data_IF_079246257000
#
_entry.id   IF_079246257000
#
_cell.length_a   1.000
_cell.length_b   1.000
_cell.length_c   1.000
_cell.angle_alpha   90.00
_cell.angle_beta   90.00
_cell.angle_gamma   90.00
#
_symmetry.space_group_name_H-M   'P 1'
#
loop_
_entity.id
_entity.type
_entity.pdbx_description
1 polymer ?
#
# COMPACT_ATOMS: atom_id res chain seq x y z
N UNK A 1 -25.91 -10.87 34.65
CA UNK A 1 -25.59 -10.74 33.76
C UNK A 1 -24.87 -9.16 32.75
N UNK A 2 -23.94 -9.45 32.92
CA UNK A 2 -23.22 -8.75 32.51
C UNK A 2 -21.67 -9.69 31.66
N UNK A 3 -21.67 -10.50 30.77
CA UNK A 3 -20.78 -11.42 30.75
C UNK A 3 -20.72 -12.17 29.26
N UNK A 4 -20.71 -11.51 28.30
CA UNK A 4 -20.98 -12.43 27.31
C UNK A 4 -20.41 -11.22 26.12
N UNK A 5 -20.18 -10.18 26.08
CA UNK A 5 -19.53 -9.24 25.00
C UNK A 5 -18.11 -8.81 24.44
N UNK A 6 -17.09 -9.87 25.30
CA UNK A 6 -15.77 -9.97 24.85
C UNK A 6 -15.42 -11.00 23.99
N UNK A 7 -15.86 -11.47 23.27
CA UNK A 7 -15.94 -12.30 22.37
C UNK A 7 -16.18 -11.97 20.94
N UNK A 8 -14.72 -11.51 20.52
CA UNK A 8 -14.62 -11.56 18.96
C UNK A 8 -13.18 -10.54 18.68
N UNK A 9 -12.63 -10.61 19.15
CA UNK A 9 -10.79 -10.04 18.75
C UNK A 9 -10.80 -11.22 18.23
N UNK A 10 -10.60 -12.25 17.72
CA UNK A 10 -9.60 -13.14 17.41
C UNK A 10 -8.17 -13.29 16.43
N UNK A 11 -7.19 -12.84 17.49
CA UNK A 11 -5.80 -13.12 16.73
C UNK A 11 -5.68 -14.51 16.60
N UNK A 12 -5.16 -14.89 15.40
CA UNK A 12 -4.70 -16.22 14.28
C UNK A 12 -3.13 -16.10 14.53
N UNK A 13 -2.24 -16.60 14.72
CA UNK A 13 -0.76 -16.79 14.48
C UNK A 13 -0.85 -18.30 13.62
N UNK A 14 -0.33 -18.14 12.52
CA UNK A 14 0.36 -19.02 11.91
C UNK A 14 1.71 -18.92 12.34
N UNK A 15 2.17 -20.35 12.98
CA UNK A 15 3.40 -20.40 13.58
C UNK A 15 4.08 -21.54 11.58
N UNK A 16 4.62 -20.76 11.02
CA UNK A 16 5.82 -21.28 10.17
C UNK A 16 6.90 -21.74 11.08
N UNK A 17 7.10 -22.80 11.22
CA UNK A 17 8.36 -23.63 12.10
C UNK A 17 9.02 -23.69 10.78
N UNK A 18 9.84 -23.31 9.77
CA UNK A 18 10.43 -23.16 8.73
C UNK A 18 12.14 -23.73 9.71
N UNK A 19 12.78 -25.06 10.12
CA UNK A 19 13.89 -25.20 10.26
C UNK A 19 15.22 -25.13 9.14
N UNK A 20 15.45 -24.55 9.20
CA UNK A 20 17.14 -24.26 8.45
C UNK A 20 18.16 -24.77 8.80
N UNK A 21 18.55 -26.33 7.87
CA UNK A 21 19.81 -27.18 8.13
C UNK A 21 18.84 -28.69 9.02
N UNK A 22 20.19 -29.53 9.60
CA UNK A 22 19.61 -30.97 9.74
C UNK A 22 18.30 -31.21 10.78
N UNK A 23 17.57 -30.10 11.26
CA UNK A 23 16.39 -30.10 12.35
C UNK A 23 15.28 -29.92 11.45
N UNK A 24 14.03 -31.47 12.06
CA UNK A 24 12.73 -31.10 11.05
C UNK A 24 12.06 -30.18 12.12
N UNK A 25 11.25 -29.81 10.59
CA UNK A 25 10.21 -28.69 11.15
C UNK A 25 9.27 -29.89 12.28
N UNK A 26 9.43 -29.01 13.57
CA UNK A 26 8.46 -29.66 14.26
C UNK A 26 7.51 -28.71 15.08
N UNK A 27 6.01 -29.42 14.83
CA UNK A 27 4.81 -28.90 14.86
C UNK A 27 4.71 -26.88 14.23
N UNK A 28 3.84 -26.92 13.28
CA UNK A 28 2.82 -25.67 12.71
C UNK A 28 2.10 -25.91 14.03
N UNK A 29 2.05 -24.74 14.69
CA UNK A 29 1.25 -24.68 16.08
C UNK A 29 0.40 -23.21 15.08
N UNK A 30 -1.09 -23.91 15.19
CA UNK A 30 -2.26 -22.44 15.07
C UNK A 30 -2.70 -22.26 16.31
N UNK A 31 -1.78 -21.01 16.70
CA UNK A 31 -2.02 -20.65 17.61
C UNK A 31 -2.32 -19.12 16.36
N UNK A 32 -3.62 -18.02 17.43
CA UNK A 32 -3.99 -17.06 15.84
C UNK A 32 -2.85 -16.01 15.35
N UNK A 33 -2.58 -16.30 14.20
CA UNK A 33 -1.61 -15.29 13.38
C UNK A 33 -2.57 -14.18 12.65
N UNK A 34 -3.68 -13.85 12.67
CA UNK A 34 -4.47 -13.09 12.36
C UNK A 34 -5.30 -12.12 13.16
N UNK A 35 -4.86 -10.81 13.77
CA UNK A 35 -5.97 -9.93 14.28
C UNK A 35 -7.28 -9.03 13.44
N UNK A 36 -8.28 -9.34 13.35
CA UNK A 36 -8.89 -8.01 12.72
C UNK A 36 -9.25 -6.93 13.35
N UNK A 37 -8.95 -6.05 13.20
CA UNK A 37 -9.20 -4.10 14.19
C UNK A 37 -9.86 -3.48 13.33
N UNK A 38 -10.69 -2.84 13.62
CA UNK A 38 -11.78 -1.52 13.45
C UNK A 38 -10.69 -0.44 13.18
N UNK A 39 -11.09 -0.01 12.09
CA UNK A 39 -10.07 1.75 11.45
C UNK A 39 -10.83 2.79 12.42
N UNK A 40 -9.98 3.05 13.73
CA UNK A 40 -10.24 3.94 14.36
C UNK A 40 -10.24 5.34 13.79
N UNK A 41 -10.79 6.00 12.94
CA UNK A 41 -10.32 6.92 12.08
C UNK A 41 -12.06 7.54 11.65
N UNK A 42 -12.13 8.70 11.51
CA UNK A 42 -13.33 9.47 10.98
C UNK A 42 -13.55 10.32 9.86
N UNK A 43 -12.19 9.65 9.01
CA UNK A 43 -12.21 10.33 7.57
C UNK A 43 -13.09 9.80 6.43
N UNK A 44 -13.48 10.43 5.82
CA UNK A 44 -14.19 9.85 4.64
C UNK A 44 -13.72 10.82 3.43
N UNK A 45 -13.58 9.65 2.28
CA UNK A 45 -13.65 10.33 0.99
C UNK A 45 -15.54 10.49 0.46
N UNK A 46 -15.21 10.72 -0.88
CA UNK A 46 -16.67 10.99 -1.71
C UNK A 46 -18.01 10.00 -1.37
N UNK A 47 -17.87 9.15 -0.66
CA UNK A 47 -18.50 7.43 -0.16
C UNK A 47 -18.44 6.42 0.36
N UNK A 48 -16.69 6.58 0.73
CA UNK A 48 -15.95 5.76 2.09
C UNK A 48 -16.31 6.26 3.30
N UNK A 49 -16.82 5.37 4.81
CA UNK A 49 -16.45 5.75 5.74
C UNK A 49 -15.42 4.56 6.40
N UNK A 50 -14.81 5.19 6.35
CA UNK A 50 -13.43 4.23 6.57
C UNK A 50 -13.82 3.69 8.18
N UNK A 51 -14.43 3.84 9.17
CA UNK A 51 -14.47 3.63 10.57
C UNK A 51 -15.22 2.34 10.26
N UNK A 52 -15.77 1.89 9.05
CA UNK A 52 -16.75 0.76 8.70
C UNK A 52 -15.38 -0.11 8.17
N UNK A 53 -14.11 -0.25 7.94
CA UNK A 53 -13.59 -1.58 7.11
C UNK A 53 -12.71 -1.83 8.59
N UNK A 54 -12.01 -2.87 7.96
CA UNK A 54 -11.30 -3.88 9.13
C UNK A 54 -10.01 -3.80 8.37
N UNK A 55 -9.08 -4.02 9.76
CA UNK A 55 -7.37 -4.13 9.27
C UNK A 55 -7.12 -5.61 9.70
N UNK A 56 -6.59 -6.06 8.74
CA UNK A 56 -5.74 -7.86 9.23
C UNK A 56 -4.08 -7.56 9.25
N UNK A 57 -3.97 -8.65 10.03
CA UNK A 57 -2.49 -8.53 10.87
C UNK A 57 -2.57 -9.91 10.29
N UNK A 58 -0.94 -10.14 10.26
CA UNK A 58 -0.77 -11.39 10.18
C UNK A 58 0.90 -11.56 10.73
N UNK A 59 1.42 -12.25 10.89
CA UNK A 59 3.06 -12.27 11.94
C UNK A 59 2.89 -14.07 10.83
N UNK A 60 4.30 -14.12 10.43
CA UNK A 60 5.49 -15.03 9.67
C UNK A 60 6.92 -15.71 10.91
N UNK A 61 6.11 -16.41 11.68
CA UNK A 61 7.33 -16.97 12.51
C UNK A 61 8.03 -17.76 12.24
N UNK A 62 9.39 -17.80 12.11
CA UNK A 62 10.27 -18.46 12.10
C UNK A 62 11.05 -19.50 12.96
N UNK A 63 11.90 -20.67 12.51
CA UNK A 63 12.58 -20.89 13.48
C UNK A 63 14.03 -20.88 13.56
N UNK A 64 14.54 -20.08 12.53
CA UNK A 64 15.67 -18.67 12.41
C UNK A 64 15.25 -18.12 13.68
N UNK A 65 16.45 -18.29 14.51
CA UNK A 65 16.83 -17.49 15.99
C UNK A 65 17.80 -16.23 15.86
N UNK A 66 17.91 -15.12 16.39
CA UNK A 66 18.62 -14.33 16.41
C UNK A 66 18.47 -13.47 17.76
N UNK A 67 19.42 -13.12 18.58
CA UNK A 67 19.10 -12.69 20.11
C UNK A 67 18.83 -13.35 21.19
N UNK A 68 18.30 -15.01 20.65
CA UNK A 68 17.62 -15.77 21.74
C UNK A 68 16.52 -16.01 21.22
N UNK A 69 15.87 -15.20 19.99
CA UNK A 69 14.38 -14.96 20.14
C UNK A 69 14.11 -15.31 18.38
N UNK A 70 12.96 -15.83 17.77
CA UNK A 70 12.66 -16.06 16.44
C UNK A 70 12.52 -14.93 15.81
N UNK A 71 12.99 -15.14 14.53
CA UNK A 71 12.74 -14.02 13.60
C UNK A 71 11.20 -14.05 12.93
N UNK A 72 10.56 -12.99 13.33
CA UNK A 72 9.36 -12.95 13.05
C UNK A 72 9.13 -11.54 11.71
N UNK A 73 8.47 -12.17 10.47
CA UNK A 73 7.76 -11.23 9.56
C UNK A 73 6.82 -10.81 9.65
N UNK A 74 6.51 -10.00 9.82
CA UNK A 74 4.72 -8.79 9.83
C UNK A 74 4.26 -8.44 8.69
N UNK A 75 3.01 -8.40 8.02
CA UNK A 75 1.93 -7.88 7.25
C UNK A 75 1.05 -7.31 8.07
N UNK A 76 0.37 -6.10 7.34
CA UNK A 76 -1.21 -5.94 7.45
C UNK A 76 -1.66 -5.34 5.91
N UNK A 77 -2.90 -5.24 5.80
CA UNK A 77 -3.26 -4.92 4.75
C UNK A 77 -3.53 -3.51 4.31
N UNK A 78 -3.23 -2.59 3.45
CA UNK A 78 -3.42 -1.16 2.96
C UNK A 78 -5.02 -1.03 3.47
N UNK A 79 -5.12 0.57 3.98
CA UNK A 79 -5.90 0.63 3.86
C UNK A 79 -7.44 0.47 4.26
N UNK A 80 -7.68 -0.86 4.63
CA UNK A 80 -8.82 -1.61 5.71
C UNK A 80 -9.66 -2.59 4.36
N UNK A 81 -9.98 -3.55 4.59
CA UNK A 81 -11.61 -4.13 3.57
C UNK A 81 -12.16 -4.74 4.40
N UNK A 82 -12.77 -5.63 4.20
CA UNK A 82 -14.32 -6.99 5.14
C UNK A 82 -13.74 -8.07 5.38
N UNK A 83 -13.22 -8.95 4.04
CA UNK A 83 -13.44 -10.17 4.22
C UNK A 83 -12.07 -10.59 4.18
N UNK A 84 -11.02 -10.04 4.31
CA UNK A 84 -9.46 -10.75 4.08
C UNK A 84 -8.92 -11.59 5.09
N UNK A 85 -9.53 -10.79 6.25
CA UNK A 85 -9.18 -11.77 7.68
C UNK A 85 -9.29 -13.76 7.45
N UNK A 86 -10.94 -13.29 6.49
CA UNK A 86 -11.35 -14.75 6.74
C UNK A 86 -10.53 -15.49 5.39
N UNK A 87 -10.65 -15.19 4.77
CA UNK A 87 -9.69 -15.66 3.19
C UNK A 87 -8.04 -15.98 4.03
N UNK A 88 -7.78 -15.51 4.40
CA UNK A 88 -6.17 -15.70 5.24
C UNK A 88 -6.20 -17.18 6.03
N UNK A 89 -7.62 -17.05 6.73
CA UNK A 89 -7.56 -18.00 7.72
C UNK A 89 -7.94 -19.41 7.38
N UNK A 90 -9.46 -19.40 6.34
CA UNK A 90 -9.27 -20.43 6.15
C UNK A 90 -9.18 -21.26 4.64
N UNK A 91 -8.72 -20.30 3.95
CA UNK A 91 -7.82 -20.17 2.59
C UNK A 91 -6.43 -20.44 2.33
N UNK A 92 -5.62 -19.55 2.95
CA UNK A 92 -4.42 -18.98 2.34
C UNK A 92 -3.29 -19.71 3.22
N UNK A 93 -3.69 -19.55 4.63
CA UNK A 93 -2.47 -19.65 5.17
C UNK A 93 -2.53 -21.37 5.51
N UNK A 94 -3.76 -21.99 5.52
CA UNK A 94 -4.05 -23.07 5.52
C UNK A 94 -3.37 -23.93 4.53
N UNK A 95 -2.80 -23.66 3.08
CA UNK A 95 -2.36 -23.78 1.99
C UNK A 95 -0.93 -23.97 2.18
N UNK A 96 -0.41 -22.94 2.79
CA UNK A 96 1.12 -22.82 3.17
C UNK A 96 1.64 -23.54 4.32
N UNK A 97 0.66 -23.77 5.27
CA UNK A 97 0.76 -24.89 6.66
C UNK A 97 0.96 -26.11 6.06
N UNK A 98 -0.02 -26.76 4.89
CA UNK A 98 0.08 -28.34 4.68
C UNK A 98 1.03 -28.46 4.06
N UNK A 99 1.80 -27.23 3.41
CA UNK A 99 2.95 -27.86 1.80
C UNK A 99 4.05 -28.02 2.53
N UNK A 100 4.89 -29.18 1.77
CA UNK A 100 5.65 -29.84 1.97
C UNK A 100 6.80 -28.04 2.47
N UNK A 101 7.48 -28.31 3.56
CA UNK A 101 8.73 -27.14 4.44
C UNK A 101 9.17 -27.31 2.83
N UNK A 102 10.16 -27.77 2.67
CA UNK A 102 11.13 -27.97 1.72
C UNK A 102 10.60 -27.56 0.74
N UNK A 103 9.65 -27.68 0.48
CA UNK A 103 9.13 -26.69 -1.17
C UNK A 103 8.73 -24.99 -1.05
N UNK A 104 9.17 -24.46 0.16
CA UNK A 104 8.93 -23.01 0.72
C UNK A 104 10.31 -22.44 0.89
N UNK A 105 11.75 -23.22 0.82
CA UNK A 105 12.89 -22.84 1.20
C UNK A 105 13.31 -22.05 -0.30
N UNK A 106 14.37 -21.24 -0.25
CA UNK A 106 15.24 -21.12 -1.58
C UNK A 106 15.68 -21.99 -2.04
N UNK A 107 16.84 -21.88 -2.84
CA UNK A 107 17.96 -22.80 -3.60
C UNK A 107 18.59 -23.57 -2.51
N UNK A 108 18.77 -22.32 -1.36
CA UNK A 108 20.44 -22.54 -0.36
C UNK A 108 20.01 -23.67 1.11
N UNK A 109 18.56 -23.64 0.49
CA UNK A 109 17.39 -24.11 1.58
C UNK A 109 17.57 -23.24 3.22
N UNK A 110 18.11 -22.26 3.20
CA UNK A 110 18.38 -21.24 4.00
C UNK A 110 17.38 -20.01 4.72
N UNK A 111 17.05 -19.98 3.44
CA UNK A 111 15.23 -18.79 4.02
C UNK A 111 14.65 -19.14 3.33
N UNK A 112 13.59 -18.55 3.33
CA UNK A 112 12.27 -18.62 2.64
C UNK A 112 12.28 -18.58 0.94
N UNK A 113 11.56 -19.07 0.51
CA UNK A 113 11.54 -18.56 -1.37
C UNK A 113 10.11 -17.75 -1.20
N UNK A 114 9.62 -16.21 -1.18
CA UNK A 114 8.47 -16.00 -1.79
C UNK A 114 7.91 -16.01 -2.72
N UNK A 115 8.45 -16.56 -3.54
CA UNK A 115 7.77 -16.90 -5.10
C UNK A 115 6.89 -18.10 -5.36
N UNK A 116 7.73 -18.61 -4.30
CA UNK A 116 7.24 -20.17 -4.07
C UNK A 116 6.30 -20.53 -3.27
N UNK A 117 6.41 -19.83 -1.91
CA UNK A 117 4.94 -19.48 -1.10
C UNK A 117 3.65 -18.62 -1.53
N UNK A 118 3.98 -17.66 -2.73
CA UNK A 118 3.00 -17.18 -3.29
C UNK A 118 2.37 -17.99 -4.45
N UNK A 119 3.12 -18.94 -4.88
CA UNK A 119 2.69 -19.74 -5.86
C UNK A 119 1.51 -20.95 -5.29
N UNK A 120 1.99 -21.80 -3.98
CA UNK A 120 1.63 -22.44 -3.08
C UNK A 120 -0.16 -21.40 -2.53
N UNK A 121 0.20 -20.25 -2.36
CA UNK A 121 -1.23 -19.61 -2.03
C UNK A 121 -1.60 -19.64 -3.52
N UNK A 122 -1.58 -19.44 -4.55
CA UNK A 122 -2.38 -19.22 -5.65
C UNK A 122 -2.86 -20.37 -6.47
N UNK A 123 -2.39 -22.18 -5.21
CA UNK A 123 -2.86 -23.35 -5.55
C UNK A 123 -4.75 -23.62 -5.83
N UNK A 124 -4.98 -24.14 -6.64
CA UNK A 124 -6.36 -23.87 -7.17
C UNK A 124 -7.28 -22.52 -7.06
N UNK A 125 -6.69 -21.59 -7.33
CA UNK A 125 -7.28 -20.19 -7.66
C UNK A 125 -7.84 -19.95 -9.36
N UNK A 126 -8.86 -20.09 -9.29
CA UNK A 126 -9.42 -19.61 -10.64
C UNK A 126 -8.88 -18.26 -10.70
N UNK A 127 -8.86 -18.35 -12.30
CA UNK A 127 -8.34 -16.46 -13.18
C UNK A 127 -9.87 -15.46 -12.59
N UNK A 128 -9.65 -14.29 -12.59
CA UNK A 128 -9.88 -13.56 -12.41
C UNK A 128 -10.88 -13.01 -11.24
N UNK A 129 -11.80 -12.44 -11.20
CA UNK A 129 -12.16 -11.65 -9.75
C UNK A 129 -11.43 -11.47 -8.81
N UNK A 130 -10.59 -10.28 -9.41
CA UNK A 130 -9.47 -10.11 -7.93
C UNK A 130 -10.24 -8.77 -7.29
N UNK A 131 -10.20 -8.50 -5.80
CA UNK A 131 -10.87 -8.54 -5.06
C UNK A 131 -10.29 -8.66 -3.51
N UNK A 132 -11.09 -9.32 -2.47
CA UNK A 132 -10.63 -9.20 -0.88
C UNK A 132 -9.90 -10.44 -1.25
N UNK A 133 -9.67 -11.32 -2.05
CA UNK A 133 -8.70 -12.42 -1.97
C UNK A 133 -7.20 -11.93 -2.44
N UNK A 134 -7.03 -10.98 -3.17
CA UNK A 134 -5.62 -10.30 -3.51
C UNK A 134 -5.20 -9.25 -2.63
N UNK A 135 -5.90 -8.64 -1.52
CA UNK A 135 -5.74 -8.20 -0.05
C UNK A 135 -5.03 -8.96 0.64
N UNK A 136 -6.01 -10.68 0.69
CA UNK A 136 -5.51 -11.61 2.08
C UNK A 136 -3.82 -12.38 1.63
N UNK A 137 -3.70 -12.32 0.21
CA UNK A 137 -2.84 -12.27 -0.22
C UNK A 137 -1.41 -11.50 -0.07
N UNK A 138 -1.57 -10.40 -0.71
CA UNK A 138 -0.72 -9.35 -0.29
C UNK A 138 -0.49 -9.09 1.30
N UNK A 139 -1.41 -9.38 2.20
CA UNK A 139 -1.40 -9.07 3.32
C UNK A 139 -0.28 -10.28 4.15
N UNK A 140 -0.15 -11.51 3.48
CA UNK A 140 0.47 -12.52 3.88
C UNK A 140 2.06 -12.17 3.10
N UNK A 141 1.76 -12.06 1.85
CA UNK A 141 3.25 -11.86 1.20
C UNK A 141 4.10 -10.64 1.89
N UNK A 142 3.21 -9.67 2.43
CA UNK A 142 4.56 -9.12 2.88
C UNK A 142 4.83 -8.97 4.49
N UNK A 143 4.40 -9.98 4.72
CA UNK A 143 4.91 -10.81 5.98
C UNK A 143 5.92 -11.57 5.72
N UNK A 144 6.11 -12.54 4.53
CA UNK A 144 6.88 -12.93 4.49
C UNK A 144 7.97 -12.45 3.53
N UNK A 145 8.13 -11.47 2.69
CA UNK A 145 9.31 -10.58 2.67
C UNK A 145 9.86 -9.86 3.49
N UNK A 146 9.15 -9.80 4.84
CA UNK A 146 10.23 -8.81 5.86
C UNK A 146 10.43 -9.65 6.66
N UNK A 147 10.06 -10.94 6.37
CA UNK A 147 10.57 -12.34 7.44
C UNK A 147 12.14 -12.65 6.57
N UNK A 148 12.12 -13.02 5.40
CA UNK A 148 13.07 -12.83 4.46
C UNK A 148 14.24 -12.05 4.36
N UNK A 149 13.15 -10.43 4.23
CA UNK A 149 14.70 -9.62 4.60
C UNK A 149 15.40 -9.38 5.74
N UNK A 150 14.78 -10.13 6.69
CA UNK A 150 15.06 -10.22 8.48
C UNK A 150 16.14 -11.27 8.38
N UNK A 151 16.12 -12.38 8.13
CA UNK A 151 16.73 -13.35 7.84
C UNK A 151 18.22 -13.00 7.42
N UNK A 152 18.32 -12.72 6.23
CA UNK A 152 19.09 -11.58 5.51
C UNK A 152 19.85 -10.95 6.38
N UNK A 153 19.27 -10.16 7.51
CA UNK A 153 19.37 -8.70 7.71
C UNK A 153 20.19 -7.69 7.47
N UNK A 154 18.93 -7.59 6.60
CA UNK A 154 19.53 -6.86 5.65
C UNK A 154 17.72 -5.80 5.78
N UNK A 155 17.86 -4.59 5.28
CA UNK A 155 16.64 -3.63 4.58
C UNK A 155 15.87 -4.56 3.70
N UNK A 156 14.41 -4.16 3.40
CA UNK A 156 13.93 -4.81 2.30
C UNK A 156 14.26 -4.12 1.23
N UNK A 157 14.44 -2.78 1.00
CA UNK A 157 14.97 -2.18 -0.06
C UNK A 157 15.99 -2.48 -0.68
N UNK A 158 17.24 -3.15 0.26
CA UNK A 158 18.67 -3.26 -0.21
C UNK A 158 18.74 -5.11 -0.53
N UNK A 159 17.89 -5.47 -0.25
CA UNK A 159 17.34 -7.31 -0.52
C UNK A 159 17.30 -6.71 -2.00
N UNK A 160 16.04 -5.61 -2.30
CA UNK A 160 15.30 -5.86 -3.32
C UNK A 160 16.19 -5.53 -4.51
N UNK A 161 17.24 -4.25 -4.26
CA UNK A 161 17.91 -3.78 -5.41
C UNK A 161 18.91 -4.60 -5.21
N UNK A 162 19.66 -5.94 -4.39
CA UNK A 162 20.58 -7.05 -4.60
C UNK A 162 19.86 -8.05 -5.55
N UNK A 163 18.73 -8.24 -5.24
CA UNK A 163 18.10 -9.45 -6.23
C UNK A 163 17.27 -8.64 -7.53
N UNK A 164 16.79 -7.88 -7.70
CA UNK A 164 16.06 -7.34 -9.07
C UNK A 164 16.76 -5.81 -9.53
N UNK A 165 17.77 -5.44 -9.21
CA UNK A 165 18.41 -3.90 -8.83
C UNK A 165 19.87 -4.39 -9.88
N UNK A 166 20.71 -3.05 -9.20
CA UNK A 166 21.89 -3.12 -9.67
C UNK A 166 23.01 -3.09 -8.14
N UNK A 167 21.85 -3.42 -7.58
CA UNK A 167 23.01 -3.73 -5.81
C UNK A 167 23.03 -2.26 -4.73
N UNK A 168 22.65 -1.07 -5.72
CA UNK A 168 22.53 0.49 -5.49
C UNK A 168 21.27 1.01 -4.89
N UNK A 169 20.40 0.77 -4.15
CA UNK A 169 19.30 0.69 -4.15
C UNK A 169 19.17 3.11 -3.55
N UNK A 170 17.87 3.48 -3.77
CA UNK A 170 17.60 5.10 -3.85
C UNK A 170 17.27 5.30 -2.93
N UNK A 171 18.31 5.76 -1.41
CA UNK A 171 17.37 6.01 -0.04
C UNK A 171 16.71 7.30 -0.04
N UNK A 172 16.79 8.16 -1.45
CA UNK A 172 16.02 9.51 -1.02
C UNK A 172 14.67 9.14 -2.13
N UNK A 173 13.76 9.26 -1.34
CA UNK A 173 12.23 8.47 -1.27
C UNK A 173 11.21 10.04 -1.53
N UNK A 174 11.11 10.46 -3.11
CA UNK A 174 9.91 11.44 -3.09
C UNK A 174 8.62 11.16 -2.33
N UNK A 175 8.19 11.65 -1.47
CA UNK A 175 6.48 11.61 -0.90
C UNK A 175 5.69 12.83 -1.01
N UNK A 176 4.46 12.30 -1.14
CA UNK A 176 3.31 13.43 -0.91
C UNK A 176 2.52 12.97 0.23
N UNK A 177 1.89 14.28 1.15
CA UNK A 177 0.83 14.23 1.94
C UNK A 177 -0.85 13.90 1.89
N UNK A 178 -1.53 12.83 1.69
CA UNK A 178 -2.41 12.62 1.57
C UNK A 178 -3.42 13.01 2.69
N UNK A 179 -4.81 13.72 2.52
CA UNK A 179 -5.61 14.55 3.22
C UNK A 179 -6.66 15.39 2.41
N UNK A 180 -7.15 15.77 3.45
CA UNK A 180 -8.46 17.21 2.86
C UNK A 180 -9.17 16.24 2.03
N UNK A 181 -9.61 15.36 3.46
CA UNK A 181 -11.04 14.62 3.46
C UNK A 181 -11.98 15.57 3.29
N UNK A 182 -13.48 15.11 3.34
CA UNK A 182 -14.07 15.71 3.96
C UNK A 182 -14.61 15.22 5.23
N UNK A 183 -14.85 16.39 6.29
CA UNK A 183 -14.85 15.98 7.55
C UNK A 183 -16.34 16.91 7.68
N UNK A 184 -17.15 16.47 8.81
CA UNK A 184 -18.12 17.32 9.40
C UNK A 184 -17.70 18.44 9.84
N UNK A 185 -17.98 19.49 9.78
CA UNK A 185 -18.04 20.60 10.56
C UNK A 185 -16.32 21.74 9.95
N UNK A 186 -15.95 20.99 8.89
CA UNK A 186 -14.79 21.03 8.36
C UNK A 186 -15.24 22.51 7.58
N UNK A 187 -14.66 23.51 7.85
CA UNK A 187 -14.26 24.60 7.34
C UNK A 187 -13.15 24.77 6.13
N UNK A 188 -13.20 26.08 5.32
CA UNK A 188 -11.79 25.96 4.21
C UNK A 188 -10.97 26.74 5.01
N UNK A 189 -11.13 27.37 6.36
CA UNK A 189 -10.01 27.47 7.09
C UNK A 189 -9.25 26.42 7.85
N UNK A 190 -9.90 25.06 8.82
CA UNK A 190 -9.13 24.05 8.85
C UNK A 190 -8.72 23.26 7.86
N UNK A 191 -9.23 23.27 6.46
CA UNK A 191 -8.88 22.64 5.17
C UNK A 191 -7.21 23.48 4.90
N UNK A 192 -7.13 24.70 5.40
CA UNK A 192 -6.00 25.71 4.93
C UNK A 192 -5.09 25.03 6.23
N UNK A 193 -5.19 24.86 7.07
CA UNK A 193 -4.40 24.79 8.51
C UNK A 193 -4.06 23.08 8.50
N UNK A 194 -4.65 22.38 7.95
CA UNK A 194 -4.35 20.99 7.69
C UNK A 194 -3.02 21.09 6.60
N UNK A 195 -3.59 21.70 5.20
CA UNK A 195 -2.03 21.55 4.36
C UNK A 195 -1.31 22.45 4.67
N UNK A 196 -1.42 23.38 5.42
CA UNK A 196 0.08 24.21 6.24
C UNK A 196 0.52 23.48 6.98
N UNK A 197 -0.03 22.67 7.73
CA UNK A 197 0.98 21.61 8.50
C UNK A 197 1.62 20.72 7.87
N UNK A 198 0.86 20.08 6.65
CA UNK A 198 1.60 19.25 6.21
C UNK A 198 3.29 19.95 5.17
N UNK A 199 2.62 21.23 4.79
CA UNK A 199 3.78 21.93 4.20
C UNK A 199 5.08 22.15 5.61
N UNK A 200 4.26 22.70 6.73
CA UNK A 200 5.60 23.21 7.64
C UNK A 200 6.08 21.79 8.24
N UNK A 201 5.95 20.47 7.90
CA UNK A 201 6.36 19.11 8.19
C UNK A 201 7.41 18.78 6.70
N UNK A 202 7.61 19.87 5.95
CA UNK A 202 8.71 19.72 5.00
C UNK A 202 7.61 18.84 3.25
N UNK A 203 6.59 19.01 3.42
CA UNK A 203 6.36 18.31 2.29
C UNK A 203 5.65 19.36 1.08
N UNK A 204 6.15 19.36 0.20
CA UNK A 204 5.90 20.30 -1.48
C UNK A 204 4.70 19.69 -2.08
N UNK A 205 4.36 18.98 -2.06
CA UNK A 205 3.09 18.33 -2.96
C UNK A 205 2.46 17.84 -1.71
N UNK A 206 1.00 18.18 -1.73
CA UNK A 206 -0.46 17.87 -1.20
C UNK A 206 -1.50 17.46 -1.60
N UNK A 207 -2.24 16.54 -1.33
CA UNK A 207 -3.84 15.62 -2.10
C UNK A 207 -4.82 15.84 -1.10
N UNK A 208 -5.71 16.40 -2.17
CA UNK A 208 -7.61 16.34 -0.98
C UNK A 208 -8.08 16.00 -2.03
N UNK A 209 -9.39 15.59 -1.09
CA UNK A 209 -10.63 14.58 -1.93
C UNK A 209 -11.20 15.24 -2.88
N UNK A 210 -11.70 14.96 -3.96
CA UNK A 210 -12.97 15.83 -4.50
C UNK A 210 -13.98 14.87 -4.98
N UNK A 211 -15.03 15.33 -5.41
CA UNK A 211 -16.49 14.38 -5.75
C UNK A 211 -17.11 14.05 -4.70
N UNK A 212 -16.94 14.87 -3.64
CA UNK A 212 -18.04 14.46 -2.17
C UNK A 212 -18.73 15.68 -1.92
N UNK A 213 -18.74 17.04 -2.58
CA UNK A 213 -18.97 18.36 -2.73
C UNK A 213 -19.78 18.55 -3.82
N UNK A 214 -20.67 19.56 -4.38
CA UNK A 214 -20.61 20.47 -5.61
C UNK A 214 -19.38 20.73 -6.22
N UNK A 215 -18.91 20.46 -7.70
CA UNK A 215 -17.93 21.30 -8.59
C UNK A 215 -17.58 22.68 -7.87
N UNK A 216 -18.23 23.59 -7.70
CA UNK A 216 -18.40 24.73 -7.66
C UNK A 216 -17.69 24.99 -5.87
N UNK A 217 -18.39 24.24 -5.20
CA UNK A 217 -17.92 23.91 -3.50
C UNK A 217 -16.07 22.94 -3.82
N UNK A 218 -16.36 21.93 -4.36
CA UNK A 218 -14.64 21.38 -4.77
C UNK A 218 -13.70 22.23 -5.47
N UNK A 219 -14.23 23.00 -6.47
CA UNK A 219 -13.06 23.87 -6.90
C UNK A 219 -12.92 25.08 -5.71
N UNK A 220 -13.76 26.15 -5.16
CA UNK A 220 -13.95 26.70 -3.87
C UNK A 220 -12.50 25.82 -2.91
N UNK A 221 -12.99 25.06 -2.50
CA UNK A 221 -11.63 24.04 -1.55
C UNK A 221 -10.65 24.13 -2.23
N UNK A 222 -10.60 23.67 -3.59
CA UNK A 222 -8.80 24.11 -4.17
C UNK A 222 -8.76 25.30 -4.16
N UNK A 223 -8.83 26.36 -4.47
CA UNK A 223 -8.75 27.82 -4.60
C UNK A 223 -8.13 27.76 -2.99
N UNK A 224 -8.82 27.49 -2.00
CA UNK A 224 -8.41 27.63 -0.92
C UNK A 224 -7.01 27.58 -0.44
N UNK A 225 -6.71 25.78 -0.91
CA UNK A 225 -5.80 25.35 -0.38
C UNK A 225 -4.45 25.70 -1.23
N UNK A 226 -4.71 26.11 -2.46
CA UNK A 226 -3.82 26.91 -3.45
C UNK A 226 -3.19 28.42 -3.27
N UNK A 227 -4.42 29.09 -2.28
CA UNK A 227 -3.92 30.27 -1.68
C UNK A 227 -3.43 30.18 -0.40
N UNK A 228 -2.68 29.14 0.12
CA UNK A 228 -1.95 28.68 1.24
C UNK A 228 -0.50 28.37 0.40
N UNK A 229 -0.35 27.35 -0.71
CA UNK A 229 0.56 26.99 -1.36
C UNK A 229 1.76 27.86 -1.75
N UNK A 230 2.42 28.28 -1.31
CA UNK A 230 4.09 28.74 -2.06
C UNK A 230 4.37 28.37 -3.62
N UNK A 231 5.27 29.16 -4.09
CA UNK A 231 5.95 28.64 -5.00
C UNK A 231 6.72 27.31 -5.28
N UNK A 232 6.37 26.71 -5.99
CA UNK A 232 7.40 25.26 -6.54
C UNK A 232 5.82 23.98 -5.79
N UNK A 233 5.12 24.13 -4.68
CA UNK A 233 4.38 23.74 -4.03
C UNK A 233 3.00 23.18 -5.17
N UNK A 234 2.79 21.95 -5.03
CA UNK A 234 1.56 21.59 -6.18
C UNK A 234 0.79 20.69 -5.53
N UNK A 235 -0.79 20.54 -5.97
CA UNK A 235 -2.08 20.53 -5.11
C UNK A 235 -2.48 18.79 -6.19
N UNK A 236 -2.47 17.52 -5.72
CA UNK A 236 -3.13 16.54 -6.44
C UNK A 236 -4.76 16.60 -5.90
N UNK A 237 -5.50 16.29 -6.56
CA UNK A 237 -7.07 16.02 -6.80
C UNK A 237 -6.99 13.94 -6.66
N UNK A 238 -8.23 14.24 -5.84
CA UNK A 238 -8.64 12.83 -5.90
C UNK A 238 -10.00 12.33 -5.99
N UNK A 239 -11.12 11.71 -7.60
CA UNK A 239 -12.25 11.37 -6.72
C UNK A 239 -12.45 10.26 -6.51
N UNK A 240 -11.38 9.63 -6.19
CA UNK A 240 -11.78 7.99 -5.60
C UNK A 240 -12.72 7.37 -6.51
N UNK A 241 -12.63 7.29 -7.90
CA UNK A 241 -13.59 6.35 -8.62
C UNK A 241 -15.24 6.69 -8.59
N UNK A 242 -15.34 8.04 -8.24
CA UNK A 242 -16.58 8.89 -7.84
C UNK A 242 -17.82 8.73 -8.96
N UNK A 243 -16.99 8.99 -10.34
CA UNK A 243 -17.52 10.28 -11.12
C UNK A 243 -17.97 8.70 -12.33
N UNK A 244 -19.42 9.19 -12.58
CA UNK A 244 -19.29 9.31 -14.42
C UNK A 244 -18.96 9.91 -15.24
N UNK A 245 -19.22 9.41 -16.44
CA UNK A 245 -18.84 9.79 -17.69
C UNK A 245 -19.03 11.33 -18.13
N UNK A 246 -19.78 11.61 -17.60
CA UNK A 246 -20.11 13.11 -17.48
C UNK A 246 -19.61 14.50 -16.59
N UNK A 247 -20.01 13.71 -15.78
CA UNK A 247 -19.12 14.58 -14.32
C UNK A 247 -17.65 14.36 -14.26
N UNK A 248 -17.04 12.85 -14.79
CA UNK A 248 -15.47 12.98 -15.49
C UNK A 248 -15.12 14.39 -16.32
N UNK A 249 -15.55 14.20 -16.95
CA UNK A 249 -15.45 15.36 -17.99
C UNK A 249 -15.60 16.69 -17.66
N UNK A 250 -16.90 17.05 -16.81
CA UNK A 250 -16.77 18.30 -16.40
C UNK A 250 -16.13 18.49 -15.58
N UNK A 251 -15.37 17.56 -14.41
CA UNK A 251 -14.84 17.88 -13.56
C UNK A 251 -13.06 18.12 -14.36
N UNK A 252 -13.00 17.23 -15.27
CA UNK A 252 -11.46 17.36 -16.37
C UNK A 252 -11.82 18.69 -17.08
N UNK A 253 -12.69 19.34 -17.15
CA UNK A 253 -12.75 20.74 -17.81
C UNK A 253 -12.29 21.56 -16.85
N UNK A 254 -13.10 21.58 -15.79
CA UNK A 254 -12.97 22.56 -14.93
C UNK A 254 -11.29 22.89 -14.37
N UNK A 255 -11.20 21.55 -14.07
CA UNK A 255 -9.47 21.31 -13.54
C UNK A 255 -8.28 22.01 -14.58
N UNK A 256 -8.26 21.80 -16.05
CA UNK A 256 -7.63 22.46 -16.64
C UNK A 256 -6.94 23.38 -16.61
N UNK A 257 -7.67 24.50 -15.86
CA UNK A 257 -7.22 25.85 -15.40
C UNK A 257 -6.10 25.85 -14.41
N UNK A 258 -6.18 24.65 -13.91
CA UNK A 258 -4.78 24.73 -12.96
C UNK A 258 -3.72 23.91 -13.23
N UNK A 259 -2.63 24.25 -12.47
CA UNK A 259 -1.17 23.68 -12.48
C UNK A 259 -1.15 22.54 -11.74
N UNK A 260 -2.03 21.57 -11.40
CA UNK A 260 -2.26 20.11 -10.49
C UNK A 260 -1.13 19.53 -10.73
N UNK A 261 -0.51 18.73 -10.37
CA UNK A 261 0.42 17.37 -9.44
C UNK A 261 -0.32 16.34 -10.42
N UNK A 262 -1.38 16.10 -10.04
CA UNK A 262 -2.12 15.51 -10.92
C UNK A 262 -3.60 15.18 -10.88
N UNK A 263 -4.60 14.68 -11.15
CA UNK A 263 -5.88 14.45 -11.53
C UNK A 263 -6.24 12.87 -11.51
N UNK A 264 -6.49 12.19 -10.37
CA UNK A 264 -6.50 11.01 -9.65
C UNK A 264 -8.28 10.68 -9.43
N UNK A 265 -8.06 8.98 -10.31
CA UNK A 265 -8.89 8.06 -10.62
C UNK A 265 -10.49 8.97 -10.54
N UNK A 266 -10.63 9.80 -11.25
CA UNK A 266 -12.13 10.12 -11.80
C UNK A 266 -13.23 9.24 -12.25
N UNK A 267 -12.78 7.89 -12.39
CA UNK A 267 -14.58 6.99 -12.43
C UNK A 267 -13.89 5.64 -12.28
N UNK A 268 -15.03 4.75 -12.38
CA UNK A 268 -14.51 3.78 -12.00
C UNK A 268 -13.21 2.98 -12.79
N UNK A 269 -12.40 2.56 -11.98
CA UNK A 269 -11.12 1.60 -11.79
C UNK A 269 -11.11 0.80 -13.49
N UNK A 270 -12.00 -0.13 -13.41
CA UNK A 270 -12.13 -1.00 -14.50
C UNK A 270 -12.86 0.08 -15.73
N UNK A 271 -12.84 1.16 -15.83
CA UNK A 271 -13.84 1.77 -16.96
C UNK A 271 -12.92 2.52 -17.74
N UNK A 272 -11.78 1.41 -18.68
CA UNK A 272 -10.73 1.98 -18.77
C UNK A 272 -11.21 2.62 -20.53
N UNK A 273 -12.57 2.56 -20.74
CA UNK A 273 -12.96 3.51 -21.77
C UNK A 273 -13.03 5.21 -20.83
N UNK A 274 -13.88 5.16 -19.92
CA UNK A 274 -13.92 6.68 -19.77
C UNK A 274 -12.28 7.06 -19.51
N UNK A 275 -11.36 6.35 -19.04
CA UNK A 275 -9.77 6.92 -18.71
C UNK A 275 -9.19 7.49 -19.65
N UNK A 276 -9.28 6.61 -20.81
CA UNK A 276 -9.27 6.88 -21.92
C UNK A 276 -9.60 8.09 -22.37
N UNK A 277 -11.06 8.78 -22.92
CA UNK A 277 -11.64 9.51 -23.20
C UNK A 277 -11.07 10.67 -22.64
N UNK A 278 -10.68 11.02 -21.13
CA UNK A 278 -10.34 12.09 -20.52
C UNK A 278 -9.65 13.04 -21.24
N UNK A 279 -8.45 12.10 -21.94
CA UNK A 279 -7.04 12.70 -22.45
C UNK A 279 -7.55 13.95 -23.48
N UNK A 280 -9.39 13.94 -23.90
CA UNK A 280 -9.25 15.03 -24.85
C UNK A 280 -9.57 16.08 -23.99
N UNK A 281 -9.87 15.85 -23.11
CA UNK A 281 -10.47 17.24 -22.09
C UNK A 281 -8.99 17.55 -21.13
N UNK A 282 -8.37 16.64 -20.56
CA UNK A 282 -7.34 16.78 -19.47
C UNK A 282 -5.83 16.44 -20.16
N UNK A 283 -5.10 17.92 -19.92
CA UNK A 283 -4.01 17.93 -20.76
C UNK A 283 -2.62 17.52 -19.82
N UNK A 284 -3.05 18.08 -18.76
CA UNK A 284 -2.35 17.73 -17.49
C UNK A 284 -2.02 15.88 -17.06
N UNK A 285 -1.07 15.98 -16.16
CA UNK A 285 -0.81 14.48 -15.52
C UNK A 285 -1.93 14.18 -14.93
N UNK A 286 -2.38 12.79 -15.09
CA UNK A 286 -3.39 11.91 -14.78
C UNK A 286 -3.02 10.88 -13.59
N UNK A 287 -3.03 10.47 -12.77
CA UNK A 287 -3.07 9.03 -11.58
C UNK A 287 -4.33 8.03 -11.41
N UNK A 288 -3.77 6.72 -11.79
CA UNK A 288 -4.82 5.90 -11.13
C UNK A 288 -4.15 4.56 -11.11
N UNK A 289 -4.76 3.98 -10.14
CA UNK A 289 -4.39 2.28 -10.34
C UNK A 289 -4.36 1.72 -8.79
N UNK A 290 -4.57 2.26 -7.58
CA UNK A 290 -4.90 2.08 -6.72
C UNK A 290 -5.45 0.68 -6.18
N UNK A 291 -7.25 0.78 -6.89
CA UNK A 291 -7.75 -0.32 -6.93
C UNK A 291 -7.88 -1.24 -8.29
N UNK A 292 -6.76 -1.18 -8.75
CA UNK A 292 -6.22 -2.12 -10.13
C UNK A 292 -5.50 -3.20 -9.21
N UNK A 293 -5.95 -4.62 -8.85
CA UNK A 293 -5.78 -5.67 -8.36
C UNK A 293 -4.84 -7.03 -8.08
N UNK A 294 -4.63 -6.58 -9.48
CA UNK A 294 -3.70 -8.00 -10.19
C UNK A 294 -2.84 -6.97 -11.29
N UNK A 295 -1.88 -7.61 -11.64
CA UNK A 295 -0.89 -7.57 -13.21
C UNK A 295 -1.88 -7.14 -14.57
N UNK A 296 -3.13 -8.45 -14.03
CA UNK A 296 -3.79 -8.73 -15.71
C UNK A 296 -4.58 -7.31 -15.74
N UNK A 297 -5.22 -6.30 -14.39
CA UNK A 297 -6.32 -4.97 -14.23
C UNK A 297 -5.52 -4.19 -15.15
N UNK A 298 -3.93 -4.11 -14.37
CA UNK A 298 -2.48 -3.17 -14.31
C UNK A 298 -2.57 -3.11 -16.08
N UNK A 299 -2.40 -4.50 -16.78
CA UNK A 299 -1.79 -4.39 -18.31
C UNK A 299 -2.98 -3.76 -19.21
N UNK A 300 -4.06 -4.10 -18.50
CA UNK A 300 -5.69 -3.83 -19.12
C UNK A 300 -5.97 -2.11 -18.79
N UNK A 301 -5.17 -1.04 -18.34
CA UNK A 301 -5.51 -0.12 -17.87
C UNK A 301 -4.06 0.32 -18.77
N UNK A 302 -2.71 0.16 -18.91
CA UNK A 302 -1.88 0.11 -19.91
C UNK A 302 -2.04 0.16 -21.61
N UNK A 303 -3.30 -0.89 -21.69
CA UNK A 303 -3.54 -1.60 -23.26
C UNK A 303 -4.59 -0.03 -24.00
N UNK A 304 -5.24 0.07 -22.40
CA UNK A 304 -6.70 0.59 -22.62
C UNK A 304 -7.24 2.17 -22.33
N UNK A 305 -6.60 2.07 -21.12
CA UNK A 305 -6.98 3.17 -20.73
C UNK A 305 -6.13 4.34 -20.63
N UNK A 306 -5.89 4.56 -21.77
CA UNK A 306 -5.29 5.92 -22.87
C UNK A 306 -3.83 6.35 -21.82
N UNK A 307 -3.51 5.49 -20.49
CA UNK A 307 -2.41 6.27 -20.08
C UNK A 307 -0.93 6.48 -20.91
N UNK A 308 -0.40 7.48 -20.56
CA UNK A 308 0.47 8.55 -20.85
C UNK A 308 1.82 8.19 -20.33
N UNK A 309 3.10 7.48 -20.92
CA UNK A 309 4.34 7.01 -19.88
C UNK A 309 4.88 8.28 -20.02
N UNK A 310 5.02 9.00 -20.47
CA UNK A 310 5.97 10.58 -20.39
C UNK A 310 5.27 11.80 -19.32
N UNK A 311 4.34 11.31 -18.93
CA UNK A 311 3.58 12.60 -17.96
C UNK A 311 2.60 12.06 -17.13
N UNK A 312 1.65 10.43 -17.15
CA UNK A 312 0.65 10.00 -16.05
C UNK A 312 1.59 9.18 -15.02
N UNK A 313 0.55 8.57 -14.23
CA UNK A 313 1.40 7.69 -13.23
C UNK A 313 0.66 7.07 -12.31
N UNK A 314 0.76 5.80 -12.06
CA UNK A 314 0.52 4.87 -11.68
C UNK A 314 0.71 4.46 -10.27
N UNK A 315 -0.43 3.81 -9.43
CA UNK A 315 -0.39 4.12 -8.13
C UNK A 315 -0.97 2.44 -7.58
N UNK A 316 -0.12 1.72 -8.26
CA UNK A 316 -0.55 0.08 -7.92
C UNK A 316 -0.11 -0.05 -6.26
N UNK A 317 -0.76 -0.65 -5.55
CA UNK A 317 -0.56 -1.07 -4.25
C UNK A 317 -0.49 -2.75 -3.90
N UNK A 318 1.21 -3.03 -4.06
CA UNK A 318 1.39 -4.31 -3.39
C UNK A 318 0.39 -5.31 -2.57
N UNK A 319 0.21 -4.08 -1.55
CA UNK A 319 -0.44 -4.88 -0.37
C UNK A 319 -2.16 -5.00 -0.60
N UNK A 320 -2.81 -4.67 -1.99
CA UNK A 320 -3.93 -4.84 -2.38
C UNK A 320 -3.55 -5.69 -3.49
N UNK A 321 -2.81 -6.02 -4.21
CA UNK A 321 -2.37 -6.46 -5.75
C UNK A 321 -1.54 -7.65 -5.61
N UNK A 322 -1.88 -8.59 -4.76
CA UNK A 322 -1.34 -9.93 -4.42
C UNK A 322 0.55 -10.25 -3.44
N UNK A 323 0.94 -8.86 -3.49
CA UNK A 323 1.84 -8.33 -2.64
C UNK A 323 2.97 -8.01 -3.72
N UNK A 324 3.89 -7.93 -3.55
CA UNK A 324 5.15 -7.81 -3.71
C UNK A 324 5.73 -9.00 -5.12
N UNK A 325 5.15 -10.40 -5.23
CA UNK A 325 5.60 -10.95 -6.27
C UNK A 325 4.88 -10.71 -7.70
N UNK A 326 3.50 -10.27 -7.32
CA UNK A 326 3.11 -10.18 -8.38
C UNK A 326 3.41 -8.19 -8.56
N UNK A 327 3.45 -7.19 -7.70
CA UNK A 327 4.28 -6.34 -8.16
C UNK A 327 5.65 -6.13 -8.47
N UNK A 328 6.33 -7.14 -8.90
CA UNK A 328 7.40 -7.38 -9.49
C UNK A 328 6.62 -7.55 -11.41
N UNK A 329 6.30 -8.44 -11.09
CA UNK A 329 5.71 -8.65 -12.57
C UNK A 329 4.56 -7.79 -13.28
N UNK A 330 3.79 -6.94 -12.58
CA UNK A 330 3.72 -5.49 -12.76
C UNK A 330 4.54 -4.83 -13.22
N UNK A 331 6.04 -4.64 -12.63
CA UNK A 331 6.86 -3.42 -13.14
C UNK A 331 7.53 -4.07 -14.38
N UNK A 332 7.64 -5.99 -14.32
CA UNK A 332 8.16 -6.35 -15.91
C UNK A 332 7.04 -6.22 -17.19
N UNK A 333 6.07 -6.58 -16.99
CA UNK A 333 4.68 -6.21 -17.68
C UNK A 333 5.10 -3.93 -18.24
N UNK A 334 5.23 -3.41 -17.28
CA UNK A 334 5.52 -1.79 -17.55
C UNK A 334 6.37 -1.62 -18.19
N UNK A 335 7.57 -1.96 -17.94
CA UNK A 335 8.78 -2.50 -18.55
C UNK A 335 8.62 -2.64 -20.61
N UNK A 336 8.19 -3.97 -20.33
CA UNK A 336 7.49 -4.04 -22.05
C UNK A 336 6.56 -3.61 -22.46
N UNK A 337 6.13 -2.33 -22.07
CA UNK A 337 5.30 -1.60 -22.33
C UNK A 337 5.84 0.07 -22.85
N UNK A 338 7.04 0.39 -22.32
CA UNK A 338 8.07 1.12 -22.63
C UNK A 338 7.41 2.17 -21.37
N UNK A 339 6.76 1.50 -19.87
CA UNK A 339 6.57 2.68 -19.23
C UNK A 339 8.01 2.94 -18.31
N UNK A 340 8.59 3.83 -17.53
CA UNK A 340 9.12 3.67 -16.69
C UNK A 340 8.95 3.69 -14.77
N UNK A 341 9.82 2.74 -14.30
CA UNK A 341 8.96 2.20 -12.55
C UNK A 341 9.12 4.00 -12.28
N UNK A 342 9.66 5.03 -12.20
CA UNK A 342 9.95 6.39 -12.17
C UNK A 342 8.20 6.62 -12.44
N UNK A 343 7.26 5.96 -12.77
CA UNK A 343 6.15 7.09 -13.30
C UNK A 343 5.08 5.74 -11.92
N UNK A 344 5.98 4.84 -11.02
CA UNK A 344 4.79 4.20 -10.69
C UNK A 344 5.07 5.16 -8.79
N UNK A 345 3.88 5.67 -8.15
CA UNK A 345 4.07 6.32 -7.11
C UNK A 345 2.95 5.53 -6.19
N UNK A 346 3.46 4.43 -5.28
CA UNK A 346 2.48 3.60 -5.15
C UNK A 346 1.53 4.12 -3.75
N UNK A 347 0.00 4.01 -4.17
CA UNK A 347 -0.90 4.37 -2.85
C UNK A 347 -0.57 3.61 -1.73
N UNK A 348 -1.52 4.05 -0.51
CA UNK A 348 -1.43 3.45 0.43
C UNK A 348 -0.59 3.81 1.97
N UNK A 349 0.68 4.53 1.51
CA UNK A 349 1.28 5.34 2.30
C UNK A 349 2.01 4.49 3.29
N UNK A 350 2.09 2.98 3.05
CA UNK A 350 2.85 2.02 4.21
C UNK A 350 4.32 1.80 3.85
N UNK A 351 4.96 1.26 4.83
CA UNK A 351 6.47 0.91 4.61
C UNK A 351 7.39 0.26 3.73
N UNK A 352 5.97 -0.68 3.31
CA UNK A 352 6.52 -2.04 2.10
C UNK A 352 6.42 -1.29 0.82
N UNK A 353 5.52 -0.31 0.52
CA UNK A 353 5.82 0.79 -0.75
C UNK A 353 7.41 1.29 -0.65
N UNK A 354 7.53 2.02 0.52
CA UNK A 354 8.86 2.95 0.49
C UNK A 354 10.11 1.78 0.57
N UNK A 355 10.05 0.50 0.80
CA UNK A 355 10.89 -0.03 0.36
C UNK A 355 11.25 -0.51 -1.27
N UNK A 356 9.83 -0.66 -1.66
CA UNK A 356 9.73 -1.00 -2.81
C UNK A 356 10.06 -0.01 -4.18
N UNK A 357 9.84 1.51 -3.36
CA UNK A 357 10.75 2.61 -4.15
C UNK A 357 11.91 2.65 -4.04
N UNK A 358 12.53 2.64 -2.58
CA UNK A 358 14.00 2.41 -3.03
C UNK A 358 14.37 1.55 -3.45
N UNK A 359 14.16 0.23 -3.40
CA UNK A 359 14.85 -0.58 -4.41
C UNK A 359 14.55 -0.84 -5.42
N UNK A 360 13.39 -0.44 -5.83
CA UNK A 360 13.36 -0.94 -7.25
C UNK A 360 12.81 0.32 -8.30
N UNK A 361 13.34 1.26 -7.60
CA UNK A 361 13.66 3.20 -8.12
C UNK A 361 12.40 3.05 -8.76
N UNK A 362 11.49 3.02 -7.80
CA UNK A 362 10.17 4.27 -8.13
C UNK A 362 10.32 5.33 -8.30
N UNK A 363 8.81 6.16 -8.44
CA UNK A 363 9.12 7.74 -8.42
C UNK A 363 8.90 8.08 -6.98
N UNK A 364 8.19 7.62 -6.14
CA UNK A 364 7.85 8.13 -5.23
C UNK A 364 7.04 7.24 -4.65
N UNK A 365 6.58 7.65 -3.06
CA UNK A 365 5.19 6.68 -2.43
C UNK A 365 3.83 8.22 -1.44
N UNK A 366 2.98 7.78 -1.38
CA UNK A 366 2.47 8.33 -1.28
C UNK A 366 2.72 8.45 0.37
N UNK A 367 1.96 9.01 1.51
CA UNK A 367 2.19 9.18 2.75
C UNK A 367 0.95 9.83 3.98
N UNK A 368 0.73 9.03 4.91
CA UNK A 368 -0.48 9.39 5.52
C UNK A 368 0.11 10.49 6.71
N UNK A 369 0.75 11.24 6.75
CA UNK A 369 1.30 12.14 8.36
C UNK A 369 0.25 12.04 9.68
N UNK A 370 -0.63 11.96 9.62
CA UNK A 370 -1.71 11.87 10.75
C UNK A 370 -2.83 10.66 10.57
N UNK A 371 -3.26 10.40 9.13
CA UNK A 371 -4.18 9.54 9.18
C UNK A 371 -3.46 7.61 9.01
N UNK A 372 -4.39 6.67 9.39
CA UNK A 372 -4.27 5.02 9.38
C UNK A 372 -2.92 5.11 10.75
N UNK A 373 -3.05 5.35 11.33
CA UNK A 373 -1.69 5.39 12.36
C UNK A 373 -2.28 4.36 13.39
N UNK A 374 -1.37 3.32 14.00
CA UNK A 374 -0.13 3.85 13.76
C UNK A 374 0.68 3.13 12.39
N UNK A 375 -0.32 2.71 11.00
CA UNK A 375 0.16 1.88 10.40
C UNK A 375 0.77 2.55 9.37
N UNK A 376 0.12 4.26 9.08
CA UNK A 376 0.89 4.98 7.87
C UNK A 376 1.92 5.71 8.62
N UNK A 377 2.35 6.35 7.56
CA UNK A 377 3.49 7.49 7.89
C UNK A 377 4.99 6.13 7.50
N UNK A 378 6.01 6.74 8.68
CA UNK A 378 7.36 6.86 8.14
C UNK A 378 7.92 5.78 10.14
N UNK A 379 8.70 5.13 9.87
CA UNK A 379 9.27 5.05 11.19
C UNK A 379 9.81 6.30 12.18
N UNK A 380 10.19 6.39 13.53
CA UNK A 380 10.02 7.08 14.40
C UNK A 380 11.01 8.04 14.07
N UNK A 381 11.21 9.29 13.69
CA UNK A 381 12.63 10.54 13.84
C UNK A 381 12.54 10.77 12.03
N UNK A 382 12.29 9.84 11.32
CA UNK A 382 12.45 10.16 9.75
C UNK A 382 11.64 11.63 9.56
N UNK A 383 12.21 12.52 9.04
CA UNK A 383 11.91 13.68 8.46
C UNK A 383 11.47 13.49 7.22
N UNK A 384 10.83 14.54 6.70
CA UNK A 384 10.41 14.83 5.48
C UNK A 384 11.08 16.47 5.23
N UNK A 385 12.28 16.07 3.82
CA UNK A 385 12.86 17.32 3.30
C UNK A 385 12.17 17.83 2.03
N UNK A 386 11.88 18.61 1.87
CA UNK A 386 11.23 19.18 0.05
C UNK A 386 10.75 17.86 -0.31
N UNK A 387 9.57 17.22 0.11
CA UNK A 387 9.08 16.41 0.16
C UNK A 387 10.12 14.72 -0.39
N UNK A 388 10.92 14.91 0.07
CA UNK A 388 11.96 13.55 0.10
C UNK A 388 12.03 13.14 1.40
N UNK A 389 11.78 11.86 2.15
CA UNK A 389 12.50 10.86 2.99
C UNK A 389 13.83 10.37 2.78
N UNK A 390 14.74 10.21 3.98
CA UNK A 390 16.08 9.00 3.63
C UNK A 390 15.71 8.20 4.42
N UNK A 391 15.65 6.42 4.00
CA UNK A 391 15.36 5.51 4.22
C UNK A 391 16.19 4.92 5.07
N UNK A 392 15.59 4.83 6.62
CA UNK A 392 17.11 4.81 7.79
C UNK A 392 17.39 2.77 7.17
N UNK A 393 18.29 2.61 7.80
CA UNK A 393 18.62 1.32 7.80
C UNK A 393 18.16 0.21 9.23
N UNK A 394 16.87 -0.26 8.62
CA UNK A 394 16.59 -1.27 9.66
C UNK A 394 15.89 -2.67 9.14
N UNK A 395 16.18 -3.46 9.52
CA UNK A 395 16.18 -4.79 8.65
C UNK A 395 14.54 -5.19 8.54
N UNK A 396 14.37 -5.78 7.49
CA UNK A 396 12.68 -6.33 7.15
C UNK A 396 12.60 -5.19 6.44
N UNK A 397 11.37 -4.59 6.39
CA UNK A 397 10.71 -3.15 6.52
C UNK A 397 10.71 -1.91 7.08
N UNK A 398 11.22 -2.30 8.58
CA UNK A 398 11.60 -1.63 9.38
C UNK A 398 10.40 -1.17 10.43
N UNK A 399 9.18 -2.04 10.35
CA UNK A 399 8.39 -1.87 11.53
C UNK A 399 8.60 -1.81 12.92
N UNK A 400 9.79 -2.26 13.08
CA UNK A 400 10.59 -1.79 14.33
C UNK A 400 10.91 -0.89 14.87
N UNK A 401 10.93 0.58 13.39
CA UNK A 401 11.51 1.61 14.05
C UNK A 401 10.02 2.23 14.21
N UNK A 402 9.04 1.99 14.23
CA UNK A 402 7.92 2.38 14.32
C UNK A 402 7.26 1.86 15.81
N UNK A 403 7.37 2.55 17.08
CA UNK A 403 6.89 2.30 18.49
C UNK A 403 5.51 2.02 18.72
N UNK A 404 4.78 2.67 18.36
CA UNK A 404 3.46 2.30 17.97
C UNK A 404 2.80 0.77 17.57
N UNK A 405 3.34 0.67 16.05
CA UNK A 405 3.01 0.05 15.20
C UNK A 405 3.15 -1.71 15.86
N UNK A 406 4.83 -1.58 16.11
CA UNK A 406 5.58 -2.79 16.19
C UNK A 406 4.84 -3.13 17.94
N UNK A 407 4.37 -2.52 18.39
CA UNK A 407 4.00 -2.89 19.77
C UNK A 407 2.57 -3.77 19.65
N UNK A 408 1.92 -3.12 18.81
CA UNK A 408 0.58 -3.83 18.24
C UNK A 408 0.90 -5.09 17.64
N UNK A 409 1.81 -5.08 16.73
CA UNK A 409 2.53 -6.54 15.76
C UNK A 409 3.04 -7.78 16.23
N UNK A 410 4.10 -7.48 17.87
CA UNK A 410 4.43 -8.22 18.58
C UNK A 410 3.13 -8.85 19.26
N UNK A 411 2.18 -8.36 19.39
CA UNK A 411 0.78 -9.09 20.04
C UNK A 411 0.40 -10.36 19.23
N UNK A 412 1.10 -10.66 18.32
CA UNK A 412 0.77 -11.33 17.51
C UNK A 412 1.68 -12.83 17.76
N UNK A 413 2.72 -12.51 18.10
CA UNK A 413 3.63 -13.31 18.02
C UNK A 413 4.80 -13.90 19.81
N UNK A 414 4.20 -12.57 20.61
CA UNK A 414 3.54 -13.37 22.34
C UNK A 414 3.31 -14.78 22.73
#
# INVERSE_FOLDING_TARGET
HQQADAQHAGAILARLDVTLGEHVIDQITQRRSEITLPISSPIRNAYIDFSKMTLSLVAVITDVIRDGKPVVGYGFNSNGRYGQGTLMRERFIPRIMEADPESLLDSTGKNLDPHKIWATMFTNEKPGGHGERSVAMGTIDMAVWDAVAKIEGKPLFQLLSDRYGDGKPDRKIFVYAAGGYYYPGQDHGKLKDEMRSYIDRGYTVVKKKIGGASLDEDLRRIDSILSVLGDGQKLCVDANGRFDGDTAIEYAKALSQYDLFWYEEPGDPLDYELQASLRSYYKNPMATGEDLFSMQDARNLIRYGGMRPDRDYLQFDCALSYGLVEYLRTLEMLKEHGWSAKRCIPHGGHQMSLNIAAGLGLGGNESYPDLFQPFGGFPDGVKVENSYITMPDLPGIGFEGKADLIKVMRELSA
#
